data_IF_733490644595
#
_entry.id   IF_733490644595
#
_cell.length_a   1.000
_cell.length_b   1.000
_cell.length_c   1.000
_cell.angle_alpha   90.00
_cell.angle_beta   90.00
_cell.angle_gamma   90.00
#
_symmetry.space_group_name_H-M   'P 1'
#
loop_
_entity.id
_entity.type
_entity.pdbx_description
1 polymer ?
#
# COMPACT_ATOMS: atom_id res chain seq x y z
N UNK A 1 26.04 -28.36 12.09
CA UNK A 1 25.25 -26.57 12.52
C UNK A 1 25.91 -25.45 12.03
N UNK A 2 25.42 -25.25 10.55
CA UNK A 2 26.32 -23.92 9.75
C UNK A 2 25.86 -22.71 10.45
N UNK A 3 27.12 -22.18 11.07
CA UNK A 3 27.08 -20.59 11.33
C UNK A 3 26.79 -20.07 10.01
N UNK A 4 25.59 -18.48 10.21
CA UNK A 4 25.61 -17.40 10.04
C UNK A 4 26.79 -16.66 9.10
N UNK A 5 26.26 -15.99 8.55
CA UNK A 5 27.63 -15.03 7.80
C UNK A 5 26.89 -13.96 8.28
N UNK A 6 28.07 -12.45 8.40
CA UNK A 6 28.03 -11.26 8.66
C UNK A 6 27.08 -10.76 8.02
N UNK A 7 26.24 -9.48 8.83
CA UNK A 7 25.71 -8.18 7.47
C UNK A 7 27.30 -7.11 8.01
N UNK A 8 27.60 -6.72 7.40
CA UNK A 8 28.93 -5.41 7.20
C UNK A 8 27.66 -4.07 7.17
N UNK A 9 28.27 -3.50 8.06
CA UNK A 9 27.12 -2.22 7.96
C UNK A 9 28.51 -1.26 7.49
N UNK A 10 28.00 -0.17 6.38
CA UNK A 10 28.89 0.32 6.30
C UNK A 10 27.68 2.22 6.26
N UNK A 11 28.49 2.83 7.54
CA UNK A 11 27.62 4.03 7.29
C UNK A 11 28.59 5.40 6.63
N UNK A 12 27.46 6.20 5.65
CA UNK A 12 28.30 7.52 5.28
C UNK A 12 27.56 8.69 6.11
N UNK A 13 28.33 9.21 7.31
CA UNK A 13 27.70 10.93 7.44
C UNK A 13 28.28 11.62 6.85
N UNK A 14 27.12 12.97 6.52
CA UNK A 14 27.40 13.92 6.43
C UNK A 14 26.21 14.75 6.87
N UNK A 15 26.39 15.73 6.93
CA UNK A 15 26.48 17.47 8.39
C UNK A 15 25.11 17.67 8.40
N UNK A 16 24.47 18.03 9.65
CA UNK A 16 23.54 18.69 9.88
C UNK A 16 24.19 20.11 9.80
N UNK A 17 23.07 21.50 9.55
CA UNK A 17 23.18 22.39 9.46
C UNK A 17 22.32 23.08 11.13
N UNK A 18 23.12 23.83 11.65
CA UNK A 18 22.75 24.43 13.35
C UNK A 18 21.19 24.88 13.33
N UNK A 19 20.90 25.02 14.29
CA UNK A 19 19.81 25.82 14.89
C UNK A 19 20.15 27.39 15.05
N UNK A 20 19.33 28.34 15.53
CA UNK A 20 19.48 29.28 15.82
C UNK A 20 18.18 30.14 16.37
N UNK A 21 17.78 30.59 17.38
CA UNK A 21 16.45 30.70 17.93
C UNK A 21 16.29 32.30 18.42
N UNK A 22 14.70 32.35 18.19
CA UNK A 22 14.22 33.47 19.66
C UNK A 22 13.37 34.52 18.10
N UNK A 23 12.73 35.59 19.52
CA UNK A 23 11.88 35.71 20.38
C UNK A 23 10.70 36.24 20.30
N UNK A 24 10.15 35.42 21.83
CA UNK A 24 8.10 36.23 21.66
C UNK A 24 8.17 37.78 21.98
N UNK A 25 6.88 38.09 21.56
CA UNK A 25 6.36 39.15 22.57
C UNK A 25 4.83 39.02 22.89
N UNK A 26 4.15 39.04 23.60
CA UNK A 26 2.88 39.16 23.95
C UNK A 26 2.34 40.58 23.61
N UNK A 27 1.28 40.64 23.84
CA UNK A 27 -0.20 41.99 24.06
C UNK A 27 -1.13 41.99 23.16
N UNK A 28 -2.38 42.13 23.50
CA UNK A 28 -3.37 42.21 24.07
C UNK A 28 -4.58 41.76 23.92
N UNK A 29 -5.50 41.02 24.88
CA UNK A 29 -6.61 40.92 25.26
C UNK A 29 -7.95 41.72 24.68
N UNK A 30 -8.55 41.81 24.27
CA UNK A 30 -10.43 40.94 24.76
C UNK A 30 -11.29 40.74 24.11
N UNK A 31 -12.41 40.10 23.60
CA UNK A 31 -13.50 40.17 24.30
C UNK A 31 -14.27 38.48 24.13
N UNK A 32 -15.08 39.06 24.64
CA UNK A 32 -15.70 37.51 25.36
C UNK A 32 -16.98 36.54 24.41
N UNK A 33 -16.81 35.65 24.82
CA UNK A 33 -17.63 33.97 24.05
C UNK A 33 -17.84 33.58 23.13
N UNK A 34 -17.06 32.57 22.40
CA UNK A 34 -17.58 32.15 20.89
C UNK A 34 -18.11 31.02 22.14
N UNK A 35 -19.46 30.12 21.46
CA UNK A 35 -20.41 29.32 20.94
C UNK A 35 -19.58 27.83 21.34
N UNK A 36 -19.95 27.06 22.06
CA UNK A 36 -19.47 26.02 21.82
C UNK A 36 -19.49 24.92 20.32
N UNK A 37 -18.53 25.36 19.69
CA UNK A 37 -18.29 24.05 18.48
C UNK A 37 -18.26 23.05 18.96
N UNK A 38 -18.81 22.18 19.10
CA UNK A 38 -18.44 20.35 18.77
C UNK A 38 -17.21 20.76 18.11
N UNK A 39 -15.94 20.55 18.87
CA UNK A 39 -14.84 20.13 17.87
C UNK A 39 -14.98 18.86 17.24
N UNK A 40 -15.57 18.89 15.89
CA UNK A 40 -15.10 17.35 15.45
C UNK A 40 -13.47 17.66 15.19
N UNK A 41 -13.45 16.36 15.44
CA UNK A 41 -11.90 16.58 15.66
C UNK A 41 -11.01 16.49 13.97
N UNK A 42 -10.36 17.98 13.98
CA UNK A 42 -9.04 18.27 12.65
C UNK A 42 -8.57 17.05 12.30
N UNK A 43 -8.98 16.76 11.05
CA UNK A 43 -8.04 15.55 10.39
C UNK A 43 -6.29 15.82 10.79
N UNK A 44 -6.07 17.35 11.26
CA UNK A 44 -4.38 17.78 11.12
C UNK A 44 -3.69 16.14 11.98
N UNK A 45 -2.92 15.55 11.13
CA UNK A 45 -1.68 14.67 11.21
C UNK A 45 -1.75 14.14 10.32
N UNK A 46 -2.36 13.54 9.52
CA UNK A 46 -2.31 12.36 8.25
C UNK A 46 -1.71 12.96 7.20
N UNK A 47 -0.60 12.99 7.01
CA UNK A 47 0.30 13.06 5.71
C UNK A 47 -0.16 12.17 4.75
N UNK A 48 -1.26 12.64 3.59
CA UNK A 48 -1.44 11.74 2.78
C UNK A 48 -0.70 10.96 1.59
N UNK A 49 -0.88 10.17 1.64
CA UNK A 49 -0.07 9.48 0.13
C UNK A 49 -0.46 9.04 -1.00
N UNK A 50 0.47 9.06 -2.34
CA UNK A 50 0.11 8.43 -3.25
C UNK A 50 0.39 7.38 -3.62
N UNK A 51 -0.88 6.30 -3.88
CA UNK A 51 -0.26 5.31 -4.58
C UNK A 51 -0.75 4.50 -5.47
N UNK A 52 -0.08 3.84 -6.80
CA UNK A 52 -0.21 3.51 -7.81
C UNK A 52 -0.20 2.13 -7.53
N UNK A 53 -1.79 1.47 -8.42
CA UNK A 53 -2.19 -0.16 -8.52
C UNK A 53 -2.52 -0.18 -9.63
N UNK A 54 -2.51 -1.69 -9.35
CA UNK A 54 -3.21 -2.47 -10.42
C UNK A 54 -4.27 -3.77 -9.53
N UNK A 55 -5.60 -3.36 -9.91
CA UNK A 55 -7.02 -3.87 -9.23
C UNK A 55 -7.87 -4.12 -9.83
N UNK A 56 -8.60 -5.23 -9.22
CA UNK A 56 -9.66 -6.19 -9.70
C UNK A 56 -11.03 -5.28 -9.58
N UNK A 57 -12.07 -5.56 -10.60
CA UNK A 57 -13.00 -4.55 -10.24
C UNK A 57 -14.26 -5.45 -10.81
N UNK A 58 -14.00 -6.51 -11.80
CA UNK A 58 -14.58 -7.38 -12.38
C UNK A 58 -15.16 -8.46 -11.25
N UNK A 59 -15.94 -9.50 -11.29
CA UNK A 59 -16.69 -10.64 -10.73
C UNK A 59 -15.53 -11.52 -9.69
N UNK A 60 -14.32 -11.47 -10.57
CA UNK A 60 -13.59 -12.55 -9.60
C UNK A 60 -12.93 -11.96 -8.71
N UNK A 61 -12.79 -10.66 -8.65
CA UNK A 61 -12.34 -10.41 -7.42
C UNK A 61 -12.79 -10.85 -6.18
N UNK A 62 -14.18 -11.31 -5.95
CA UNK A 62 -14.50 -11.67 -5.06
C UNK A 62 -13.65 -12.80 -4.02
N UNK A 63 -13.05 -14.15 -4.91
CA UNK A 63 -12.14 -15.07 -4.38
C UNK A 63 -11.37 -13.97 -3.06
N UNK A 64 -10.51 -13.11 -3.66
CA UNK A 64 -10.22 -12.14 -2.68
C UNK A 64 -11.35 -11.32 -1.54
N UNK A 65 -11.82 -10.87 -1.59
CA UNK A 65 -13.20 -10.07 -1.05
C UNK A 65 -13.85 -11.73 -0.24
N UNK A 66 -13.63 -12.58 -0.10
CA UNK A 66 -14.21 -13.97 0.26
C UNK A 66 -12.86 -14.29 1.50
N UNK A 67 -12.10 -13.97 1.32
CA UNK A 67 -10.01 -14.10 2.06
C UNK A 67 -10.79 -13.09 2.91
N UNK A 68 -11.06 -11.35 2.41
CA UNK A 68 -11.05 -10.74 3.76
C UNK A 68 -12.16 -10.64 4.70
N UNK A 69 -13.43 -11.50 4.07
CA UNK A 69 -14.33 -11.90 5.20
C UNK A 69 -13.74 -12.64 6.40
N UNK A 70 -13.00 -13.86 6.01
CA UNK A 70 -12.38 -14.68 6.67
C UNK A 70 -11.37 -14.60 7.82
N UNK A 71 -10.65 -13.41 7.26
CA UNK A 71 -9.62 -12.93 7.59
C UNK A 71 -10.22 -11.77 8.93
N UNK A 72 -11.35 -11.35 8.56
CA UNK A 72 -11.95 -10.00 9.65
C UNK A 72 -11.94 -10.49 11.02
N UNK A 73 -12.13 -11.81 10.58
CA UNK A 73 -12.25 -12.79 12.70
C UNK A 73 -11.19 -12.50 13.02
N UNK A 74 -10.02 -12.55 12.54
CA UNK A 74 -8.90 -12.10 13.43
C UNK A 74 -8.52 -9.93 13.69
N UNK A 75 -9.04 -9.94 13.44
CA UNK A 75 -8.94 -8.08 13.31
C UNK A 75 -9.85 -7.48 14.38
N UNK A 76 -9.26 -6.59 15.14
CA UNK A 76 -10.21 -5.89 15.59
C UNK A 76 -11.11 -5.25 14.97
N UNK A 77 -10.84 -4.98 13.90
CA UNK A 77 -11.52 -4.48 12.93
C UNK A 77 -11.43 -4.74 11.24
N UNK A 78 -11.96 -5.10 10.60
CA UNK A 78 -12.40 -5.40 9.20
C UNK A 78 -11.57 -4.34 8.35
N UNK A 79 -9.86 -4.66 8.04
CA UNK A 79 -9.63 -3.39 7.69
C UNK A 79 -9.63 -3.42 6.01
N UNK A 80 -9.52 -4.08 5.33
CA UNK A 80 -9.93 -4.37 3.95
C UNK A 80 -11.17 -3.61 3.77
N UNK A 81 -11.92 -4.35 4.11
CA UNK A 81 -14.21 -3.97 4.01
C UNK A 81 -13.87 -2.16 4.59
N UNK A 82 -12.86 -1.81 5.75
CA UNK A 82 -12.59 -0.62 5.82
C UNK A 82 -12.36 0.59 5.00
N UNK A 83 -11.36 -0.42 4.22
CA UNK A 83 -10.46 0.79 3.33
C UNK A 83 -11.52 0.95 2.19
N UNK A 84 -12.82 -0.09 2.22
CA UNK A 84 -13.37 0.55 1.01
C UNK A 84 -13.32 0.49 -0.53
N UNK A 85 -12.44 -0.02 -1.10
CA UNK A 85 -11.65 -0.30 -2.39
C UNK A 85 -11.06 -1.51 -2.45
N UNK A 86 -11.46 -1.89 -3.99
CA UNK A 86 -11.28 -3.24 -4.35
C UNK A 86 -10.01 -3.91 -4.69
N UNK A 87 -9.85 -4.82 -4.57
CA UNK A 87 -8.63 -6.03 -3.84
C UNK A 87 -7.39 -5.22 -5.52
N UNK A 88 -6.02 -5.43 -4.75
CA UNK A 88 -5.27 -4.42 -6.02
C UNK A 88 -4.12 -5.03 -5.27
N UNK A 89 -2.95 -4.68 -6.34
CA UNK A 89 -1.70 -4.98 -6.17
C UNK A 89 -0.84 -3.70 -6.39
N UNK A 90 -0.28 -3.03 -5.25
CA UNK A 90 0.59 -1.53 -4.71
C UNK A 90 2.03 -1.94 -5.70
N UNK A 91 2.43 -1.00 -6.80
CA UNK A 91 3.35 -1.02 -7.32
C UNK A 91 4.94 -0.08 -6.25
N UNK A 92 4.03 0.99 -5.95
CA UNK A 92 4.63 2.23 -5.65
C UNK A 92 3.59 2.78 -4.32
N UNK A 93 4.38 3.80 -3.69
CA UNK A 93 3.63 4.36 -2.49
C UNK A 93 4.53 5.37 -2.23
N UNK A 94 4.04 6.97 -2.09
CA UNK A 94 5.06 7.98 -2.32
C UNK A 94 4.40 8.90 -1.07
N UNK A 95 5.27 9.69 -0.56
CA UNK A 95 4.20 10.64 0.66
C UNK A 95 4.37 12.11 0.07
N UNK A 96 3.01 12.49 0.17
CA UNK A 96 2.63 13.56 -0.09
C UNK A 96 3.30 14.86 0.61
N UNK A 97 3.90 16.14 -0.50
CA UNK A 97 3.77 16.29 -1.72
C UNK A 97 5.07 16.32 -2.82
N UNK A 98 5.39 14.96 -2.36
CA UNK A 98 7.06 14.79 -2.77
C UNK A 98 6.99 14.17 -4.16
N UNK A 99 5.88 13.54 -4.75
CA UNK A 99 5.92 13.30 -6.11
C UNK A 99 4.16 13.97 -6.98
N UNK A 100 3.92 14.53 -7.63
CA UNK A 100 2.94 15.33 -8.42
C UNK A 100 1.95 14.33 -8.99
N UNK A 101 0.60 13.83 -8.61
CA UNK A 101 -0.36 13.15 -8.91
C UNK A 101 -0.02 12.60 -10.62
N UNK A 102 -0.32 13.61 -10.96
CA UNK A 102 0.34 13.49 -12.92
C UNK A 102 1.43 12.74 -12.98
N UNK A 103 2.74 12.81 -12.38
CA UNK A 103 3.83 11.92 -12.58
C UNK A 103 3.52 10.83 -12.14
N UNK A 104 3.05 10.24 -11.16
CA UNK A 104 2.93 8.83 -10.90
C UNK A 104 1.52 8.47 -11.92
N UNK A 105 0.74 9.34 -12.14
CA UNK A 105 0.21 8.87 -13.60
C UNK A 105 0.56 8.39 -14.80
N UNK A 106 1.42 9.47 -15.32
CA UNK A 106 2.30 8.83 -16.50
C UNK A 106 2.89 8.28 -16.29
N UNK A 107 4.05 7.48 -15.05
CA UNK A 107 4.63 6.39 -14.60
C UNK A 107 3.53 5.32 -15.08
N UNK A 108 2.46 5.52 -14.37
CA UNK A 108 1.48 3.94 -14.45
C UNK A 108 0.90 3.81 -15.87
N UNK A 109 0.62 4.80 -16.90
CA UNK A 109 0.43 4.87 -18.45
C UNK A 109 1.33 4.37 -19.38
N UNK A 110 3.05 4.37 -18.77
CA UNK A 110 3.94 4.51 -19.59
C UNK A 110 4.03 2.68 -19.61
N UNK A 111 4.22 2.21 -17.88
CA UNK A 111 4.75 0.93 -17.70
C UNK A 111 3.42 0.23 -18.31
N UNK A 112 2.15 0.42 -18.08
CA UNK A 112 1.52 -0.57 -18.57
C UNK A 112 0.52 -0.07 -20.29
N UNK A 113 1.69 0.88 -20.77
CA UNK A 113 1.45 0.73 -22.55
C UNK A 113 1.42 -1.07 -22.92
N UNK A 114 0.04 -1.06 -23.85
CA UNK A 114 0.15 -2.23 -24.94
C UNK A 114 -0.38 -3.22 -23.47
N UNK A 115 0.01 -2.61 -22.21
CA UNK A 115 -0.87 -4.10 -21.68
C UNK A 115 -2.21 -4.56 -21.58
N UNK A 116 -2.57 -5.55 -21.19
CA UNK A 116 -4.07 -6.57 -21.25
C UNK A 116 -4.62 -6.41 -19.73
N UNK A 117 -5.57 -6.63 -19.84
CA UNK A 117 -6.13 -7.62 -18.01
C UNK A 117 -5.40 -8.67 -17.78
N UNK A 118 -4.64 -9.11 -16.35
CA UNK A 118 -3.70 -9.98 -16.02
C UNK A 118 -5.09 -11.11 -15.15
N UNK A 119 -4.92 -11.99 -15.89
CA UNK A 119 -5.30 -13.15 -14.54
C UNK A 119 -3.90 -13.29 -13.87
N UNK A 120 -4.00 -13.18 -12.76
CA UNK A 120 -3.25 -13.86 -11.67
C UNK A 120 -3.76 -14.65 -10.63
N UNK A 121 -3.03 -15.53 -10.20
CA UNK A 121 -3.10 -17.13 -9.95
C UNK A 121 -2.59 -16.84 -8.41
N UNK A 122 -2.87 -16.76 -7.30
CA UNK A 122 -3.12 -17.29 -5.82
C UNK A 122 -2.64 -18.79 -4.95
N UNK A 123 -1.97 -19.01 -4.52
CA UNK A 123 -2.02 -20.15 -3.95
C UNK A 123 -1.20 -20.50 -2.25
N UNK A 124 -1.48 -18.98 -1.83
CA UNK A 124 -0.16 -19.03 -0.96
C UNK A 124 -1.06 -18.00 -0.33
N UNK A 125 -1.53 -17.76 1.63
CA UNK A 125 -1.43 -16.26 1.90
C UNK A 125 -0.51 -16.42 2.96
N UNK A 126 0.20 -15.30 2.69
CA UNK A 126 1.75 -15.00 3.34
C UNK A 126 1.68 -13.86 4.63
N UNK A 127 2.45 -13.71 5.19
CA UNK A 127 2.58 -12.37 6.38
C UNK A 127 3.61 -11.36 6.09
N UNK A 128 3.66 -10.37 6.30
CA UNK A 128 4.37 -9.72 7.43
C UNK A 128 4.87 -9.42 8.71
N UNK A 129 5.90 -9.56 9.40
CA UNK A 129 5.66 -9.53 10.90
C UNK A 129 6.17 -8.62 11.08
N UNK A 130 5.12 -7.74 12.21
CA UNK A 130 5.22 -6.51 12.74
C UNK A 130 3.85 -6.50 13.81
N UNK A 131 3.92 -5.50 14.74
CA UNK A 131 2.68 -5.33 15.17
C UNK A 131 1.72 -3.86 14.07
N UNK A 132 0.96 -4.04 13.75
CA UNK A 132 0.10 -5.27 13.60
C UNK A 132 0.77 -6.22 12.63
N UNK A 133 0.44 -7.56 12.79
CA UNK A 133 0.33 -8.78 11.83
C UNK A 133 -0.40 -8.69 10.51
N UNK A 134 0.38 -8.20 9.26
CA UNK A 134 -0.24 -7.92 7.96
C UNK A 134 -0.18 -9.61 6.98
N UNK A 135 -1.54 -9.71 6.79
CA UNK A 135 -2.05 -11.12 5.83
C UNK A 135 -2.06 -11.20 4.39
N UNK A 136 -1.73 -11.55 3.46
CA UNK A 136 -2.06 -10.83 2.01
C UNK A 136 -1.81 -12.27 1.52
N UNK A 137 -2.20 -12.15 0.22
CA UNK A 137 -2.24 -13.34 -1.11
C UNK A 137 -0.80 -12.64 -1.71
N UNK A 138 -0.59 -14.31 -1.76
CA UNK A 138 0.65 -14.34 -2.74
C UNK A 138 0.58 -14.15 -3.95
N UNK A 139 0.44 -13.45 -5.18
CA UNK A 139 0.59 -13.69 -6.42
C UNK A 139 1.16 -14.83 -7.11
N UNK A 140 1.26 -15.67 -7.83
CA UNK A 140 2.63 -16.26 -8.52
C UNK A 140 2.90 -15.45 -9.31
N UNK A 141 4.26 -15.91 -9.77
CA UNK A 141 5.24 -15.33 -10.40
C UNK A 141 4.23 -14.92 -12.03
N UNK A 142 5.16 -13.87 -12.18
CA UNK A 142 4.16 -12.71 -13.51
C UNK A 142 5.59 -11.78 -13.89
N UNK A 143 5.70 -12.15 -15.07
CA UNK A 143 7.16 -11.20 -15.44
C UNK A 143 6.51 -10.01 -15.67
N UNK A 144 5.03 -9.31 -15.98
CA UNK A 144 4.65 -8.28 -16.86
C UNK A 144 4.61 -7.17 -15.10
N UNK A 145 4.03 -8.48 -13.94
CA UNK A 145 3.80 -7.26 -12.84
C UNK A 145 5.09 -6.91 -12.49
N UNK A 146 6.47 -7.31 -12.49
CA UNK A 146 7.80 -7.63 -12.71
C UNK A 146 8.37 -6.54 -13.50
N UNK A 147 8.19 -6.32 -14.88
CA UNK A 147 8.35 -5.00 -15.56
C UNK A 147 7.47 -4.42 -14.74
N UNK A 148 6.54 -3.91 -15.17
CA UNK A 148 5.76 -2.55 -14.76
C UNK A 148 6.41 -1.99 -13.52
N UNK A 149 6.49 -2.79 -12.18
CA UNK A 149 7.04 -2.24 -11.26
C UNK A 149 8.62 -1.99 -11.75
N UNK A 150 9.35 -2.63 -12.40
CA UNK A 150 11.01 -1.47 -12.85
C UNK A 150 10.73 -0.41 -13.82
N UNK A 151 9.54 -0.07 -14.99
CA UNK A 151 9.70 0.69 -15.40
C UNK A 151 8.95 2.07 -14.77
N UNK A 152 7.90 1.91 -13.56
CA UNK A 152 7.56 2.98 -12.16
C UNK A 152 8.73 3.28 -12.03
N UNK A 153 10.10 2.33 -11.35
CA UNK A 153 11.02 2.42 -10.25
C UNK A 153 12.03 3.66 -11.11
N UNK A 154 12.02 3.40 -12.74
CA UNK A 154 12.86 3.52 -13.54
C UNK A 154 12.76 5.35 -13.92
N UNK A 155 11.00 5.66 -13.90
CA UNK A 155 10.08 7.16 -14.01
C UNK A 155 10.65 7.87 -13.02
N UNK A 156 10.14 7.15 -11.80
CA UNK A 156 10.24 7.89 -10.69
C UNK A 156 11.47 7.69 -9.69
N UNK A 157 12.51 8.54 -8.93
CA UNK A 157 13.57 8.13 -8.12
C UNK A 157 13.08 7.55 -7.27
N UNK A 158 13.64 6.06 -7.01
CA UNK A 158 13.29 4.91 -5.55
C UNK A 158 13.55 5.53 -4.63
N UNK A 159 14.32 6.86 -4.25
CA UNK A 159 13.94 7.83 -3.50
C UNK A 159 13.07 7.95 -2.42
N UNK A 160 12.14 8.41 -3.54
CA UNK A 160 10.60 9.17 -2.98
C UNK A 160 9.85 7.79 -2.63
N UNK A 161 9.97 7.16 -3.16
CA UNK A 161 9.30 5.76 -2.91
C UNK A 161 9.35 5.13 -1.57
N UNK A 162 8.53 4.53 -0.56
CA UNK A 162 8.60 4.04 0.49
C UNK A 162 9.14 2.69 0.17
N UNK A 163 9.87 2.79 1.45
CA UNK A 163 11.49 1.40 1.09
C UNK A 163 11.23 0.10 1.19
N UNK A 164 9.63 -0.36 1.16
CA UNK A 164 9.18 -1.73 1.31
C UNK A 164 8.59 -1.99 -0.42
N UNK A 165 8.62 -0.68 -1.28
CA UNK A 165 8.00 -0.74 -2.83
C UNK A 165 9.26 -0.32 -3.84
N UNK A 166 10.61 -0.35 -3.43
CA UNK A 166 11.97 -0.26 -3.41
C UNK A 166 11.98 -1.26 -4.55
N UNK A 167 13.19 -1.06 -6.04
CA UNK A 167 13.72 -2.42 -6.16
C UNK A 167 14.31 -3.02 -4.84
N UNK A 168 14.44 -4.26 -5.73
CA UNK A 168 14.93 -5.07 -4.85
C UNK A 168 14.25 -5.65 -3.17
N UNK A 169 13.15 -4.97 -2.64
CA UNK A 169 13.21 -4.61 -1.22
C UNK A 169 11.43 -4.85 -1.64
N UNK A 170 10.98 -4.58 -3.07
CA UNK A 170 9.61 -5.26 -3.39
C UNK A 170 8.78 -6.28 -3.42
N UNK A 171 7.70 -6.75 -2.66
CA UNK A 171 7.03 -7.91 -2.43
C UNK A 171 5.73 -7.95 -3.15
N UNK A 172 5.45 -8.44 -4.31
CA UNK A 172 4.09 -8.37 -4.87
C UNK A 172 3.43 -9.28 -4.08
N UNK A 173 2.01 -8.50 -3.58
CA UNK A 173 1.13 -8.70 -2.40
C UNK A 173 -0.21 -8.09 -3.03
N UNK A 174 -1.02 -9.06 -2.31
CA UNK A 174 -3.24 -8.78 -2.31
C UNK A 174 -3.08 -8.78 -0.98
N UNK A 175 -2.96 -7.81 -0.16
CA UNK A 175 -3.53 -7.05 1.25
C UNK A 175 -5.00 -8.28 1.61
N UNK A 176 -5.16 -9.00 2.54
CA UNK A 176 -6.19 -9.60 2.89
C UNK A 176 -6.41 -8.85 4.35
N UNK A 177 -5.50 -8.12 5.61
CA UNK A 177 -5.65 -7.73 6.58
C UNK A 177 -4.42 -7.23 7.21
N UNK A 178 -4.81 -6.10 8.12
CA UNK A 178 -3.81 -5.09 8.09
C UNK A 178 -3.75 -4.62 9.58
N UNK A 179 -4.79 -5.19 10.19
CA UNK A 179 -5.12 -4.75 11.65
C UNK A 179 -4.98 -6.43 12.47
N UNK A 180 -4.75 -7.43 12.34
CA UNK A 180 -4.52 -8.41 12.83
C UNK A 180 -4.37 -8.66 14.55
N UNK A 181 -5.44 -8.71 15.44
CA UNK A 181 -4.71 -8.67 16.62
C UNK A 181 -4.14 -9.58 17.29
N UNK A 182 -3.00 -8.82 18.71
CA UNK A 182 -2.18 -9.24 18.96
C UNK A 182 -2.45 -10.81 19.39
N UNK A 183 -3.92 -11.02 20.06
CA UNK A 183 -3.97 -12.31 20.64
C UNK A 183 -4.57 -13.30 19.82
N UNK A 184 -4.52 -12.58 18.05
CA UNK A 184 -5.12 -13.65 17.55
C UNK A 184 -3.95 -14.04 15.91
N UNK A 185 -2.58 -13.77 16.31
CA UNK A 185 -1.57 -14.06 15.45
C UNK A 185 -1.52 -15.39 15.40
N UNK A 186 -1.19 -16.07 16.54
CA UNK A 186 -1.36 -17.48 15.94
C UNK A 186 -2.18 -18.26 15.42
N UNK A 187 -3.47 -18.04 15.29
CA UNK A 187 -4.63 -18.55 14.91
C UNK A 187 -4.46 -17.92 13.11
N UNK A 188 -4.51 -16.50 12.88
CA UNK A 188 -4.34 -16.14 11.30
C UNK A 188 -3.19 -16.73 10.97
N UNK A 189 -1.89 -17.14 11.45
CA UNK A 189 -0.91 -17.63 10.55
C UNK A 189 -0.97 -19.01 10.50
N UNK A 190 -1.88 -20.20 11.73
CA UNK A 190 -2.26 -21.16 11.52
C UNK A 190 -3.19 -20.75 10.08
N UNK A 191 -4.44 -20.42 10.06
CA UNK A 191 -5.13 -19.87 9.14
C UNK A 191 -4.63 -19.55 7.39
N UNK A 192 -3.55 -19.08 7.41
CA UNK A 192 -2.30 -18.90 6.04
C UNK A 192 -2.05 -20.12 5.96
N UNK A 193 -1.29 -20.85 6.70
CA UNK A 193 -1.20 -21.74 6.28
C UNK A 193 -1.91 -22.94 6.02
N UNK A 194 -2.52 -22.93 6.40
CA UNK A 194 -3.96 -23.89 5.93
C UNK A 194 -4.60 -23.71 4.45
N UNK A 195 -4.30 -22.79 3.86
CA UNK A 195 -4.78 -22.30 2.69
C UNK A 195 -3.76 -23.12 1.60
N UNK A 196 -4.87 -23.96 1.01
CA UNK A 196 -3.78 -25.25 0.06
C UNK A 196 -4.88 -24.81 -1.17
N UNK A 197 -5.79 -23.96 -2.17
CA UNK A 197 -6.21 -23.88 -3.14
C UNK A 197 -6.01 -23.00 -4.03
N UNK A 198 -6.16 -22.89 -5.36
CA UNK A 198 -5.56 -22.00 -6.03
C UNK A 198 -6.74 -20.98 -6.25
N UNK A 199 -6.86 -19.89 -6.30
CA UNK A 199 -7.66 -18.45 -6.62
C UNK A 199 -6.84 -18.24 -7.52
N UNK A 200 -7.80 -17.66 -8.85
CA UNK A 200 -7.18 -17.01 -10.20
C UNK A 200 -8.35 -15.50 -9.66
N UNK A 201 -7.96 -14.47 -10.32
CA UNK A 201 -8.16 -12.91 -9.96
C UNK A 201 -7.67 -12.54 -11.34
N UNK A 202 -8.72 -11.65 -11.87
CA UNK A 202 -8.23 -10.97 -12.96
C UNK A 202 -7.85 -9.35 -12.66
N UNK A 203 -6.66 -8.75 -12.74
CA UNK A 203 -6.85 -7.17 -12.60
C UNK A 203 -6.48 -6.66 -13.95
N UNK A 204 -7.62 -5.99 -14.26
CA UNK A 204 -8.34 -5.23 -14.97
C UNK A 204 -8.09 -3.55 -15.15
N UNK A 205 -7.74 -2.98 -13.92
CA UNK A 205 -7.82 -1.76 -13.79
C UNK A 205 -6.51 -1.23 -13.59
N UNK A 206 -5.76 -0.06 -13.85
CA UNK A 206 -4.87 0.83 -13.67
C UNK A 206 -4.98 1.36 -13.04
N UNK A 207 -4.54 2.16 -11.52
CA UNK A 207 -5.12 3.51 -10.84
C UNK A 207 -4.11 3.96 -10.15
N UNK A 208 -4.39 5.54 -9.92
CA UNK A 208 -3.16 6.35 -9.29
C UNK A 208 -4.44 6.76 -8.10
N UNK A 209 -4.24 6.49 -6.63
CA UNK A 209 -5.29 7.19 -5.26
C UNK A 209 -4.22 7.47 -4.39
N UNK A 210 -4.67 9.12 -3.81
CA UNK A 210 -4.37 9.59 -3.03
C UNK A 210 -4.44 8.63 -1.62
N UNK A 211 -4.29 8.69 -0.47
CA UNK A 211 -5.15 7.97 1.05
C UNK A 211 -4.39 8.57 2.07
N UNK A 212 -4.64 8.14 3.39
CA UNK A 212 -6.13 7.98 3.82
C UNK A 212 -6.98 9.41 3.89
N UNK A 213 -8.46 9.08 3.54
CA UNK A 213 -9.09 7.99 3.07
C UNK A 213 -8.53 7.89 1.67
N UNK A 214 -8.61 6.52 0.81
CA UNK A 214 -8.90 6.46 -0.32
C UNK A 214 -9.23 7.11 -1.54
N UNK A 215 -8.86 7.86 -2.35
CA UNK A 215 -9.60 8.76 -3.52
C UNK A 215 -8.70 8.62 -4.62
N UNK A 216 -10.02 8.14 -5.47
CA UNK A 216 -9.32 7.48 -6.71
C UNK A 216 -9.03 8.83 -7.90
N UNK A 217 -7.99 9.40 -8.20
CA UNK A 217 -7.45 10.21 -9.07
C UNK A 217 -7.31 10.17 -10.07
N UNK A 218 -6.94 9.25 -10.93
CA UNK A 218 -6.77 8.37 -12.18
C UNK A 218 -6.87 6.97 -12.04
N UNK A 219 -8.20 6.30 -13.45
CA UNK A 219 -7.59 5.13 -13.27
C UNK A 219 -8.24 5.04 -14.71
N UNK A 220 -7.51 3.68 -15.61
CA UNK A 220 -7.82 3.09 -16.90
C UNK A 220 -8.58 1.42 -16.66
N UNK A 221 -8.94 1.69 -17.18
CA UNK A 221 -9.29 0.13 -17.54
C UNK A 221 -8.71 -0.71 -18.45
N UNK A 222 -7.61 -1.82 -18.61
CA UNK A 222 -7.16 -2.58 -18.84
C UNK A 222 -7.77 -3.05 -20.68
N UNK A 223 -7.41 -3.51 -22.09
CA UNK A 223 -8.16 -4.16 -22.79
C UNK A 223 -8.26 -5.80 -22.79
N UNK A 224 -9.41 -6.65 -22.68
CA UNK A 224 -9.25 -7.93 -23.19
C UNK A 224 -7.62 -8.08 -23.64
N UNK A 225 -7.24 -9.33 -22.78
CA UNK A 225 -6.31 -9.91 -23.93
C UNK A 225 -6.88 -10.71 -25.67
N UNK A 226 -6.15 -10.71 -26.41
CA UNK A 226 -6.94 -11.28 -27.61
C UNK A 226 -6.29 -12.83 -27.05
N UNK A 227 -7.53 -13.54 -27.53
CA UNK A 227 -7.67 -15.27 -27.35
C UNK A 227 -6.59 -16.10 -27.53
#
# INVERSE_FOLDING_TARGET
MPTQPDVGYWAYSWPLPSAHPRPANDLLQIFDTPIKMMDFPALAGRSMALAINLRADNASAFEIERLWDQVAAFEDKPSMRTLAYRPHLTFAIYDSPEIEEKTAWNAMLSASAGGVQLPIAFRRIKWFVGPPLVLWAEPEANEIIGRWHASISAAIDPAHCRPHYRPCAWTPHCTLGTRIADAKTKDAIAFAKSFDRRIEVIFDVVDCVVFPPVRVIAQRELPKGIP
#
